data_IF_416180611655
#
_entry.id   IF_416180611655
#
_cell.length_a   1.000
_cell.length_b   1.000
_cell.length_c   1.000
_cell.angle_alpha   90.00
_cell.angle_beta   90.00
_cell.angle_gamma   90.00
#
_symmetry.space_group_name_H-M   'P 1'
#
loop_
_entity.id
_entity.type
_entity.pdbx_description
1 polymer ?
#
# COMPACT_ATOMS: atom_id res chain seq x y z
N UNK A 1 -19.63 16.70 -3.77
CA UNK A 1 -18.64 16.62 -2.59
C UNK A 1 -17.56 15.44 -3.34
N UNK A 2 -16.42 15.90 -2.82
CA UNK A 2 -15.19 15.00 -2.70
C UNK A 2 -15.43 13.83 -1.86
N UNK A 3 -15.27 13.02 -2.05
CA UNK A 3 -15.28 11.45 -1.14
C UNK A 3 -14.44 11.85 -0.21
N UNK A 4 -14.62 11.01 0.82
CA UNK A 4 -13.33 11.20 1.93
C UNK A 4 -12.42 10.31 1.50
N UNK A 5 -10.97 10.80 2.71
CA UNK A 5 -9.91 10.17 1.89
C UNK A 5 -10.22 8.50 2.54
N UNK A 6 -9.66 7.31 1.92
CA UNK A 6 -9.25 5.71 2.39
C UNK A 6 -9.28 5.72 3.43
N UNK A 7 -10.13 4.88 4.72
CA UNK A 7 -9.68 4.45 6.15
C UNK A 7 -9.08 3.24 6.23
N UNK A 8 -8.24 3.51 7.24
CA UNK A 8 -7.65 2.18 7.79
C UNK A 8 -6.65 1.11 6.59
N UNK A 9 -5.29 2.37 6.51
CA UNK A 9 -4.81 1.66 5.58
C UNK A 9 -3.64 0.81 5.90
N UNK A 10 -3.80 -0.79 5.73
CA UNK A 10 -2.91 -1.55 6.35
C UNK A 10 -2.29 -2.26 5.26
N UNK A 11 -0.96 -2.76 5.13
CA UNK A 11 -0.27 -3.43 4.03
C UNK A 11 0.68 -4.63 4.56
N UNK A 12 0.26 -5.43 4.05
CA UNK A 12 0.51 -6.87 4.65
C UNK A 12 1.99 -7.36 3.45
N UNK A 13 2.97 -7.40 3.90
CA UNK A 13 4.05 -8.09 3.25
C UNK A 13 4.25 -9.20 2.90
N UNK A 14 4.39 -9.60 2.05
CA UNK A 14 4.81 -10.79 1.13
C UNK A 14 6.15 -11.65 1.27
N UNK A 15 7.24 -11.09 2.67
CA UNK A 15 8.44 -11.17 2.23
C UNK A 15 9.22 -12.06 1.28
N UNK A 16 8.98 -12.85 1.38
CA UNK A 16 9.39 -14.35 0.30
C UNK A 16 9.28 -14.37 -1.19
N UNK A 17 8.08 -13.16 -1.47
CA UNK A 17 7.62 -13.09 -2.76
C UNK A 17 7.54 -11.79 -3.32
N UNK A 18 8.33 -10.86 -2.45
CA UNK A 18 8.46 -9.53 -2.75
C UNK A 18 7.29 -8.70 -3.49
N UNK A 19 5.93 -9.01 -2.64
CA UNK A 19 4.55 -8.88 -2.55
C UNK A 19 4.28 -8.35 -1.54
N UNK A 20 3.59 -7.06 -1.96
CA UNK A 20 2.43 -6.65 -0.55
C UNK A 20 1.38 -6.63 -1.26
N UNK A 21 0.30 -7.14 0.03
CA UNK A 21 -1.13 -6.51 -0.26
C UNK A 21 -1.27 -5.37 0.75
N UNK A 22 -1.89 -4.56 -0.57
CA UNK A 22 -2.55 -3.03 0.92
C UNK A 22 -3.87 -3.44 0.52
N UNK A 23 -4.71 -2.82 1.36
CA UNK A 23 -5.90 -2.72 1.97
C UNK A 23 -6.17 -1.90 2.53
N UNK A 24 -7.62 -1.16 2.63
CA UNK A 24 -8.12 0.44 2.80
C UNK A 24 -9.91 -0.32 3.29
N UNK A 25 -10.39 0.67 3.80
CA UNK A 25 -11.81 1.17 4.19
C UNK A 25 -12.34 2.07 3.27
N UNK A 26 -13.46 2.22 2.43
CA UNK A 26 -14.13 3.31 2.11
C UNK A 26 -15.72 2.91 1.37
N UNK A 27 -16.80 3.98 1.40
CA UNK A 27 -18.07 3.57 1.69
C UNK A 27 -18.60 4.38 0.12
N UNK A 28 -17.94 4.97 -0.52
CA UNK A 28 -18.58 6.11 -1.44
C UNK A 28 -17.48 6.42 -2.39
N UNK A 29 -16.72 5.58 -2.79
CA UNK A 29 -16.07 5.67 -4.10
C UNK A 29 -16.47 4.42 -5.35
N UNK A 30 -16.14 4.91 -6.12
CA UNK A 30 -16.37 3.84 -7.23
C UNK A 30 -15.31 3.28 -7.82
N UNK A 31 -14.20 4.16 -7.78
CA UNK A 31 -12.40 3.08 -7.99
C UNK A 31 -11.44 4.16 -6.69
N UNK A 32 -10.28 3.86 -6.59
CA UNK A 32 -9.11 4.08 -6.29
C UNK A 32 -8.14 3.95 -7.17
N UNK A 33 -7.40 5.39 -7.48
CA UNK A 33 -6.01 5.52 -7.56
C UNK A 33 -4.59 4.96 -6.57
N UNK A 34 -3.89 4.34 -6.88
CA UNK A 34 -2.98 3.97 -5.40
C UNK A 34 -1.87 4.38 -6.10
N UNK A 35 -1.00 4.86 -5.86
CA UNK A 35 0.28 5.22 -5.33
C UNK A 35 1.36 4.42 -4.84
N UNK A 36 2.55 3.92 -5.22
CA UNK A 36 3.32 3.88 -4.53
C UNK A 36 5.05 4.45 -4.98
N UNK A 37 5.42 5.08 -3.93
CA UNK A 37 6.66 5.82 -3.13
C UNK A 37 7.86 5.29 -2.92
N UNK A 38 8.70 5.68 -3.39
CA UNK A 38 10.66 5.30 -3.05
C UNK A 38 10.56 7.15 -2.80
N UNK A 39 10.64 7.05 -1.59
CA UNK A 39 10.89 8.74 -1.08
C UNK A 39 9.57 9.29 -1.39
N UNK A 40 10.33 10.56 -2.37
CA UNK A 40 8.86 11.30 -2.77
C UNK A 40 8.81 10.45 -4.17
N UNK A 41 9.27 10.07 -4.58
CA UNK A 41 9.72 9.48 -6.35
C UNK A 41 8.50 8.42 -6.56
N UNK A 42 7.16 8.52 -6.96
CA UNK A 42 6.19 7.75 -7.72
C UNK A 42 7.17 6.59 -8.55
N UNK A 43 6.97 5.57 -8.01
CA UNK A 43 7.55 3.94 -8.53
C UNK A 43 6.44 3.78 -9.51
N UNK A 44 5.28 2.98 -8.68
CA UNK A 44 4.21 2.63 -9.33
C UNK A 44 2.64 3.56 -9.65
N UNK A 45 2.26 3.31 -9.98
CA UNK A 45 0.52 3.74 -10.13
C UNK A 45 -0.25 2.80 -10.71
N UNK A 46 -1.56 2.47 -9.91
CA UNK A 46 -2.46 1.21 -10.30
C UNK A 46 -3.98 1.75 -10.22
N UNK A 47 -4.91 1.66 -10.76
CA UNK A 47 -6.94 2.23 -10.86
C UNK A 47 -6.87 0.38 -10.57
N UNK A 48 -7.99 0.61 -9.50
CA UNK A 48 -8.68 -0.52 -9.03
C UNK A 48 -10.20 -0.13 -8.65
N UNK A 49 -10.99 -0.83 -8.71
CA UNK A 49 -12.40 -0.79 -8.37
C UNK A 49 -12.52 -1.71 -6.80
N UNK A 50 -11.66 -2.38 -6.60
CA UNK A 50 -11.58 -3.04 -5.53
C UNK A 50 -10.79 -2.28 -3.78
N UNK A 51 -10.67 -2.34 -2.87
CA UNK A 51 -10.63 -1.59 -1.60
C UNK A 51 -9.33 -2.79 -1.03
N UNK A 52 -8.74 -3.60 -2.17
CA UNK A 52 -7.34 -3.99 -2.03
C UNK A 52 -6.11 -3.80 -3.51
N UNK A 53 -5.43 -4.38 -3.45
CA UNK A 53 -4.44 -4.08 -4.38
C UNK A 53 -3.27 -5.03 -3.56
N UNK A 54 -2.57 -6.51 -4.61
CA UNK A 54 -1.55 -6.90 -4.75
C UNK A 54 -1.12 -6.73 -5.52
N UNK A 55 0.66 -6.00 -5.04
CA UNK A 55 1.49 -5.63 -5.38
C UNK A 55 2.61 -6.86 -5.86
N UNK A 56 3.51 -6.73 -6.53
CA UNK A 56 4.31 -7.70 -6.72
C UNK A 56 6.06 -7.27 -7.58
N UNK A 57 6.70 -8.20 -7.53
CA UNK A 57 8.19 -7.48 -7.84
C UNK A 57 8.82 -5.82 -7.06
N UNK A 58 8.38 -6.12 -5.98
CA UNK A 58 8.94 -4.95 -4.89
C UNK A 58 10.18 -4.76 -4.90
N UNK A 59 10.98 -3.64 -4.91
CA UNK A 59 12.71 -3.45 -4.81
C UNK A 59 12.52 -3.91 -3.41
N UNK A 60 13.87 -4.55 -3.42
CA UNK A 60 14.47 -5.08 -2.51
C UNK A 60 15.33 -4.27 -1.15
N UNK A 61 15.10 -4.31 -0.16
CA UNK A 61 16.04 -3.21 0.97
C UNK A 61 15.14 -1.57 0.84
N UNK A 62 14.54 -1.69 0.55
CA UNK A 62 13.76 -0.31 -0.13
C UNK A 62 12.61 0.16 1.00
N UNK A 63 12.74 1.52 1.65
CA UNK A 63 11.55 1.87 2.47
C UNK A 63 10.11 2.62 0.88
N UNK A 64 9.32 1.96 1.14
CA UNK A 64 8.49 2.09 0.74
C UNK A 64 6.94 2.51 1.44
N UNK A 65 6.34 3.67 0.52
CA UNK A 65 4.97 4.16 0.77
C UNK A 65 3.89 4.17 0.30
N UNK A 66 2.55 3.38 0.49
CA UNK A 66 1.58 3.64 -0.07
C UNK A 66 0.53 4.80 -0.29
N UNK A 67 0.12 5.61 -1.39
CA UNK A 67 -0.75 6.63 -1.33
C UNK A 67 -2.42 6.05 -1.75
N UNK A 68 -3.28 6.53 -1.54
CA UNK A 68 -4.86 6.49 -2.08
C UNK A 68 -5.39 6.91 -1.91
N UNK A 69 -5.77 7.40 -3.18
CA UNK A 69 -6.94 8.60 -3.45
C UNK A 69 -8.31 8.08 -4.12
N UNK A 70 -9.38 7.96 -3.00
CA UNK A 70 -10.32 7.47 -3.56
C UNK A 70 -11.19 8.11 -4.69
N UNK A 71 -12.08 8.06 -5.50
CA UNK A 71 -12.81 8.79 -7.01
C UNK A 71 -14.05 8.39 -6.88
N UNK A 72 -15.15 9.54 -6.93
CA UNK A 72 -16.36 9.44 -7.56
C UNK A 72 -17.03 10.22 -8.49
N UNK A 73 -17.72 10.36 -9.21
CA UNK A 73 -17.93 10.36 -10.71
C UNK A 73 -17.82 11.90 -10.64
N UNK A 74 -17.81 12.97 -9.76
CA UNK A 74 -17.20 14.07 -9.60
C UNK A 74 -15.95 14.73 -9.42
N UNK A 75 -15.40 14.07 -8.15
CA UNK A 75 -14.44 14.45 -7.77
C UNK A 75 -13.23 13.44 -7.25
N UNK A 76 -11.89 13.63 -6.98
CA UNK A 76 -11.18 12.89 -6.10
C UNK A 76 -11.28 13.15 -5.17
N UNK A 77 -10.95 12.47 -3.98
CA UNK A 77 -10.45 12.60 -1.90
C UNK A 77 -8.90 13.14 -2.21
N UNK A 78 -8.56 14.06 -0.98
CA UNK A 78 -7.29 13.91 -0.72
C UNK A 78 -6.65 12.43 -0.47
N UNK A 79 -5.07 12.40 -0.64
CA UNK A 79 -4.33 10.88 -0.34
C UNK A 79 -4.21 10.57 0.73
N UNK A 80 -4.94 9.31 0.88
CA UNK A 80 -4.43 8.78 2.04
C UNK A 80 -3.68 8.06 2.09
N UNK A 81 -2.29 8.28 2.91
CA UNK A 81 -0.86 7.63 3.04
C UNK A 81 -1.29 6.26 4.10
N UNK A 82 -0.17 5.63 4.03
CA UNK A 82 0.07 4.31 4.76
C UNK A 82 1.14 4.43 5.33
N UNK A 83 1.47 3.93 6.38
CA UNK A 83 2.76 3.90 7.34
C UNK A 83 3.92 3.27 6.57
N UNK A 84 4.75 3.61 6.17
CA UNK A 84 6.17 3.59 5.97
C UNK A 84 6.53 2.09 6.07
N UNK A 85 6.95 1.60 4.80
CA UNK A 85 7.32 -0.15 5.57
C UNK A 85 8.33 -0.04 4.41
N UNK A 86 9.44 -1.33 5.08
CA UNK A 86 10.42 -1.72 4.43
C UNK A 86 10.73 -2.84 4.14
N UNK A 87 10.85 -3.14 2.64
CA UNK A 87 10.76 -4.75 1.94
C UNK A 87 12.16 -5.73 2.57
N UNK A 88 12.01 -6.86 2.49
CA UNK A 88 12.98 -7.31 2.93
C UNK A 88 14.44 -7.45 2.00
N UNK A 89 15.61 -7.92 2.56
CA UNK A 89 16.49 -8.03 1.83
C UNK A 89 16.64 -9.52 0.84
N UNK A 90 15.76 -10.55 2.00
CA UNK A 90 15.83 -11.66 1.29
C UNK A 90 15.22 -12.23 2.62
N UNK A 91 14.05 -13.66 1.75
CA UNK A 91 13.91 -14.17 2.77
C UNK A 91 13.81 -14.81 3.95
N UNK A 92 15.30 -14.97 4.21
CA UNK A 92 15.79 -15.58 5.77
C UNK A 92 15.09 -14.12 6.54
N UNK A 93 15.59 -13.14 5.98
CA UNK A 93 15.83 -11.91 6.74
C UNK A 93 14.17 -11.62 7.73
N UNK A 94 12.95 -12.19 6.86
CA UNK A 94 11.98 -11.68 7.49
C UNK A 94 11.44 -12.90 8.37
N UNK A 95 11.96 -14.14 8.24
CA UNK A 95 11.41 -14.84 9.36
C UNK A 95 12.14 -14.93 10.71
N UNK A 96 12.86 -14.23 10.53
CA UNK A 96 14.28 -13.40 12.48
C UNK A 96 13.22 -12.40 12.34
N UNK A 97 12.09 -11.11 11.89
CA UNK A 97 11.91 -10.19 12.90
C UNK A 97 10.52 -10.78 13.56
N UNK A 98 9.79 -11.73 12.89
CA UNK A 98 8.44 -12.39 13.02
C UNK A 98 8.84 -13.46 14.08
N UNK A 99 9.70 -14.12 14.23
CA UNK A 99 10.31 -14.90 15.31
C UNK A 99 10.61 -13.78 16.44
N UNK A 100 10.92 -12.95 16.69
CA UNK A 100 11.66 -11.89 17.75
C UNK A 100 10.39 -11.18 17.94
N UNK A 101 9.69 -11.11 17.78
CA UNK A 101 8.41 -10.29 17.96
C UNK A 101 7.32 -10.97 19.28
N UNK A 102 7.77 -12.11 19.64
CA UNK A 102 6.76 -13.16 20.26
C UNK A 102 7.19 -13.41 21.87
N UNK A 103 7.93 -12.78 22.07
CA UNK A 103 8.69 -13.12 23.21
C UNK A 103 8.80 -11.85 24.05
#
# INVERSE_FOLDING_TARGET
MPPEPPGDVTVEQHGCKRMATVSWTHHCAHNYTVFFYSGDNVTKMEVTTKQYLTFGNLPRNTSLRVGIVARNDYQASVEAPSAEFRTPVDCGSYEHRYFRRRE
#
